data_IF_235610834473
#
_entry.id   IF_235610834473
#
_cell.length_a   1.000
_cell.length_b   1.000
_cell.length_c   1.000
_cell.angle_alpha   90.00
_cell.angle_beta   90.00
_cell.angle_gamma   90.00
#
_symmetry.space_group_name_H-M   'P 1'
#
loop_
_entity.id
_entity.type
_entity.pdbx_description
1 polymer ?
#
# COMPACT_ATOMS: atom_id res chain seq x y z
N UNK A 1 12.04 50.52 9.55
CA UNK A 1 11.52 49.33 9.43
C UNK A 1 12.30 48.79 7.90
N UNK A 2 12.92 47.97 7.93
CA UNK A 2 13.62 47.47 6.50
C UNK A 2 12.82 46.67 5.95
N UNK A 3 12.27 47.37 4.77
CA UNK A 3 11.50 46.23 3.77
C UNK A 3 11.66 44.93 3.12
N UNK A 4 12.90 45.07 2.83
CA UNK A 4 13.78 43.97 2.60
C UNK A 4 13.61 42.96 3.48
N UNK A 5 13.85 43.54 4.54
CA UNK A 5 13.33 42.32 6.07
C UNK A 5 12.10 41.31 5.79
N UNK A 6 11.38 42.28 5.58
CA UNK A 6 9.73 41.67 6.20
C UNK A 6 9.65 40.73 4.49
N UNK A 7 10.21 41.55 3.51
CA UNK A 7 9.87 40.57 1.89
C UNK A 7 10.70 39.16 2.07
N UNK A 8 11.65 39.26 2.57
CA UNK A 8 12.08 37.92 3.30
C UNK A 8 11.90 36.87 4.14
N UNK A 9 10.99 37.56 4.99
CA UNK A 9 10.32 37.00 6.27
C UNK A 9 8.86 36.25 5.44
N UNK A 10 8.28 36.86 4.64
CA UNK A 10 7.07 36.38 3.99
C UNK A 10 7.39 35.22 2.80
N UNK A 11 9.02 35.34 2.01
CA UNK A 11 9.17 34.40 1.51
C UNK A 11 9.44 33.03 2.29
N UNK A 12 10.01 32.97 2.88
CA UNK A 12 10.44 32.30 3.80
C UNK A 12 9.07 31.18 4.75
N UNK A 13 8.12 32.01 5.16
CA UNK A 13 6.97 31.30 5.47
C UNK A 13 5.59 30.70 4.02
N UNK A 14 6.18 30.99 3.04
CA UNK A 14 5.23 30.87 1.87
C UNK A 14 6.12 29.36 1.33
N UNK A 15 7.18 29.26 1.80
CA UNK A 15 7.85 28.23 1.08
C UNK A 15 7.69 26.82 2.29
N UNK A 16 7.46 27.20 3.48
CA UNK A 16 7.07 26.43 4.75
C UNK A 16 5.82 25.73 4.60
N UNK A 17 4.28 25.92 3.71
CA UNK A 17 3.34 25.80 3.90
C UNK A 17 3.05 24.68 3.19
N UNK A 18 3.64 25.02 1.40
CA UNK A 18 3.80 23.95 0.13
C UNK A 18 4.24 22.09 0.91
N UNK A 19 5.20 22.23 1.75
CA UNK A 19 5.88 21.05 2.53
C UNK A 19 4.74 20.62 2.86
N UNK A 20 3.61 20.83 3.69
CA UNK A 20 2.47 20.13 4.85
C UNK A 20 1.49 19.66 4.15
N UNK A 21 1.60 19.23 2.63
CA UNK A 21 0.38 18.70 1.69
C UNK A 21 0.77 17.47 0.93
N UNK A 22 1.48 16.71 1.65
CA UNK A 22 1.76 15.44 1.99
C UNK A 22 0.73 14.92 2.55
N UNK A 23 -0.62 14.46 2.03
CA UNK A 23 -1.37 13.78 2.57
C UNK A 23 -1.84 12.37 3.46
N UNK A 24 -1.88 12.63 4.83
CA UNK A 24 -1.30 11.55 5.44
C UNK A 24 -2.78 10.67 4.50
N UNK A 25 -2.39 9.70 3.52
CA UNK A 25 -2.91 8.24 2.93
C UNK A 25 -2.97 7.70 4.18
N UNK A 26 -4.22 7.46 4.88
CA UNK A 26 -4.24 6.48 5.91
C UNK A 26 -4.29 5.62 5.14
N UNK A 27 -3.01 4.77 5.96
CA UNK A 27 -3.30 3.54 4.93
C UNK A 27 -3.50 2.25 6.00
N UNK A 28 -5.12 1.37 5.89
CA UNK A 28 -4.96 0.22 6.80
C UNK A 28 -3.93 -0.96 6.49
N UNK A 29 -4.12 -1.85 6.88
CA UNK A 29 -3.47 -3.28 6.58
C UNK A 29 -4.29 -4.35 7.35
N UNK A 30 -4.35 -5.34 6.69
CA UNK A 30 -4.81 -7.01 7.34
C UNK A 30 -3.78 -7.96 6.96
N UNK A 31 -3.35 -8.68 7.90
CA UNK A 31 -2.70 -9.68 7.62
C UNK A 31 -4.03 -11.26 7.97
N UNK A 32 -3.38 -11.75 6.53
CA UNK A 32 -3.91 -13.11 6.29
C UNK A 32 -3.06 -13.89 5.49
N UNK A 33 -3.81 -15.47 5.93
CA UNK A 33 -3.50 -16.31 5.48
C UNK A 33 -3.07 -16.38 3.85
N UNK A 34 -2.18 -16.85 3.52
CA UNK A 34 -2.18 -16.70 1.74
C UNK A 34 -2.82 -17.64 1.21
N UNK A 35 -3.87 -18.88 1.63
CA UNK A 35 -5.07 -19.40 1.01
C UNK A 35 -6.05 -18.40 1.46
N UNK A 36 -6.15 -17.29 1.86
CA UNK A 36 -7.32 -16.27 1.74
C UNK A 36 -7.18 -15.47 1.03
N UNK A 37 -6.05 -15.17 0.33
CA UNK A 37 -5.51 -14.06 -0.51
C UNK A 37 -5.86 -14.57 -1.89
N UNK A 38 -6.94 -14.25 -2.93
CA UNK A 38 -6.81 -14.08 -4.49
C UNK A 38 -6.07 -12.92 -4.97
N UNK A 39 -4.90 -13.37 -5.21
CA UNK A 39 -4.07 -12.54 -5.68
C UNK A 39 -4.67 -11.64 -6.89
N UNK A 40 -4.47 -10.17 -7.56
CA UNK A 40 -4.63 -9.50 -8.72
C UNK A 40 -4.56 -10.23 -9.99
N UNK A 41 -5.65 -10.83 -10.95
CA UNK A 41 -4.85 -11.28 -12.31
C UNK A 41 -4.25 -10.78 -13.01
N UNK A 42 -3.94 -8.97 -12.76
CA UNK A 42 -3.10 -7.76 -13.34
C UNK A 42 -2.87 -6.93 -13.40
N UNK A 43 -1.61 -6.42 -13.78
CA UNK A 43 -1.31 -4.85 -12.69
C UNK A 43 -2.60 -4.23 -12.84
N UNK A 44 -3.99 -3.78 -13.47
CA UNK A 44 -4.83 -3.27 -13.13
C UNK A 44 -6.14 -3.98 -13.25
N UNK A 45 -6.30 -4.91 -11.96
CA UNK A 45 -7.07 -5.32 -11.08
C UNK A 45 -7.86 -5.46 -9.67
N UNK A 46 -8.04 -6.91 -9.47
CA UNK A 46 -8.62 -6.93 -7.73
C UNK A 46 -8.16 -7.72 -7.23
N UNK A 47 -7.33 -7.59 -5.88
CA UNK A 47 -7.08 -8.45 -4.89
C UNK A 47 -8.48 -8.63 -4.12
N UNK A 48 -8.50 -9.86 -3.51
CA UNK A 48 -9.91 -10.20 -2.71
C UNK A 48 -9.04 -10.69 -1.93
N UNK A 49 -9.40 -10.25 -0.58
CA UNK A 49 -8.76 -11.13 0.92
C UNK A 49 -9.49 -11.42 2.36
N UNK A 50 -9.48 -12.47 2.99
CA UNK A 50 -10.71 -12.60 3.59
C UNK A 50 -9.73 -12.60 4.77
N UNK A 51 -10.17 -11.55 5.80
CA UNK A 51 -8.65 -10.92 7.08
C UNK A 51 -8.96 -12.05 8.08
N UNK A 52 -9.93 -12.75 8.51
CA UNK A 52 -10.44 -14.06 9.55
C UNK A 52 -11.31 -14.92 9.28
N UNK A 53 -11.45 -15.84 9.72
CA UNK A 53 -12.68 -17.08 9.50
C UNK A 53 -13.50 -16.53 9.89
N UNK A 54 -14.95 -16.61 9.29
CA UNK A 54 -15.90 -15.96 9.07
C UNK A 54 -16.15 -14.62 9.15
N UNK A 55 -15.21 -13.90 8.27
CA UNK A 55 -15.20 -12.71 7.67
C UNK A 55 -15.78 -12.78 6.62
N UNK A 56 -16.43 -11.52 6.72
CA UNK A 56 -16.80 -11.19 4.82
C UNK A 56 -15.19 -10.72 3.87
N UNK A 57 -15.39 -11.46 2.36
CA UNK A 57 -14.22 -10.76 2.09
C UNK A 57 -14.32 -9.58 1.51
N UNK A 58 -13.06 -8.86 0.96
CA UNK A 58 -13.00 -7.14 0.98
C UNK A 58 -12.62 -7.73 -0.40
N UNK A 59 -12.94 -6.86 -1.23
CA UNK A 59 -11.94 -6.48 -2.69
C UNK A 59 -11.51 -5.30 -2.22
N UNK A 60 -10.02 -5.20 -3.79
CA UNK A 60 -9.64 -4.13 -3.26
C UNK A 60 -8.66 -3.53 -4.88
N UNK A 61 -8.47 -2.86 -4.74
CA UNK A 61 -7.90 -2.14 -6.50
C UNK A 61 -6.57 -2.33 -6.58
N UNK A 62 -6.34 -3.16 -7.35
CA UNK A 62 -4.87 -3.27 -7.80
C UNK A 62 -4.32 -1.88 -8.90
N UNK A 63 -3.64 -1.20 -8.78
CA UNK A 63 -3.06 -0.64 -9.99
C UNK A 63 -1.49 -0.58 -10.01
N UNK A 64 -0.79 0.18 -11.33
CA UNK A 64 0.32 0.38 -11.99
C UNK A 64 1.13 0.76 -10.28
N UNK A 65 0.58 1.04 -9.44
CA UNK A 65 1.72 1.67 -8.35
C UNK A 65 1.71 0.73 -7.43
N UNK A 66 0.61 0.06 -7.40
CA UNK A 66 0.62 -1.25 -6.52
C UNK A 66 2.26 -2.00 -6.22
N UNK A 67 2.86 -1.80 -4.88
CA UNK A 67 3.96 -2.24 -4.66
C UNK A 67 3.44 -4.27 -4.10
N UNK A 68 4.72 -4.87 -4.82
CA UNK A 68 4.78 -6.42 -4.76
C UNK A 68 6.24 -6.83 -4.12
N UNK A 69 5.98 -7.31 -2.79
CA UNK A 69 7.60 -7.95 -2.03
C UNK A 69 7.30 -9.53 -1.38
N UNK A 70 8.37 -10.06 -1.81
CA UNK A 70 8.28 -11.55 -1.05
C UNK A 70 9.77 -11.50 -0.04
N UNK A 71 8.80 -11.44 1.32
CA UNK A 71 9.62 -10.97 2.50
C UNK A 71 10.22 -9.48 2.54
N UNK A 72 11.01 -8.75 2.31
CA UNK A 72 11.52 -7.24 2.58
C UNK A 72 11.74 -6.68 0.88
N UNK A 73 12.16 -7.82 0.05
CA UNK A 73 12.52 -7.48 -1.78
C UNK A 73 11.38 -7.21 -2.39
N UNK A 74 11.35 -6.35 -3.60
CA UNK A 74 10.73 -6.20 -4.44
C UNK A 74 10.72 -7.26 -5.02
N UNK A 75 9.13 -7.26 -5.80
CA UNK A 75 9.05 -8.73 -6.46
C UNK A 75 8.34 -8.09 -7.52
N UNK A 76 8.23 -8.73 -8.50
CA UNK A 76 6.83 -8.77 -9.41
C UNK A 76 5.38 -9.75 -9.30
N UNK A 77 4.29 -9.08 -9.71
CA UNK A 77 3.29 -10.07 -9.08
C UNK A 77 3.11 -11.41 -9.17
N UNK A 78 3.59 -11.98 -10.51
CA UNK A 78 4.68 -13.15 -11.04
C UNK A 78 5.10 -14.53 -9.74
N UNK A 79 6.26 -13.48 -9.31
CA UNK A 79 6.95 -13.82 -8.38
C UNK A 79 6.22 -14.16 -6.84
N UNK A 80 5.37 -12.64 -6.80
CA UNK A 80 4.16 -13.44 -5.76
C UNK A 80 3.52 -14.31 -5.00
N UNK A 81 2.34 -14.30 -6.43
CA UNK A 81 1.76 -15.30 -6.68
C UNK A 81 2.33 -16.57 -6.80
N UNK A 82 3.98 -16.75 -6.86
CA UNK A 82 4.35 -17.94 -7.40
C UNK A 82 4.57 -18.47 -5.75
N UNK A 83 5.34 -17.56 -4.81
CA UNK A 83 5.55 -17.68 -3.70
C UNK A 83 4.10 -18.24 -2.53
N UNK A 84 2.62 -17.17 -3.02
CA UNK A 84 1.49 -17.63 -1.99
C UNK A 84 1.48 -19.17 -2.56
N UNK A 85 1.61 -19.41 -4.06
CA UNK A 85 1.17 -20.47 -4.44
C UNK A 85 2.32 -22.10 -3.56
N UNK A 86 3.36 -21.49 -3.12
CA UNK A 86 4.29 -22.73 -2.52
C UNK A 86 3.84 -22.74 -1.24
N UNK A 87 3.30 -21.46 -0.54
CA UNK A 87 3.47 -21.32 0.80
C UNK A 87 2.04 -20.54 1.24
N UNK A 88 1.02 -22.18 1.18
CA UNK A 88 -0.32 -21.18 1.42
C UNK A 88 -0.75 -21.34 2.84
N UNK A 89 -0.22 -21.39 3.72
CA UNK A 89 0.19 -21.02 4.86
C UNK A 89 1.02 -19.71 5.54
N UNK A 90 1.58 -19.29 4.60
CA UNK A 90 2.74 -18.18 4.90
C UNK A 90 1.34 -16.76 5.30
N UNK A 91 1.88 -15.82 6.31
CA UNK A 91 1.44 -14.81 6.24
C UNK A 91 1.37 -13.87 5.15
N UNK A 92 0.23 -13.41 4.47
CA UNK A 92 0.46 -12.26 3.19
C UNK A 92 -0.26 -11.17 4.03
N UNK A 93 0.35 -9.35 4.27
CA UNK A 93 -0.02 -8.75 4.18
C UNK A 93 0.01 -7.46 3.71
N UNK A 94 -1.63 -7.22 3.67
CA UNK A 94 -1.86 -6.68 2.39
C UNK A 94 -2.07 -4.88 3.03
N UNK A 95 -1.77 -3.69 2.51
CA UNK A 95 -2.03 -2.72 2.60
C UNK A 95 -2.50 -1.78 1.60
N UNK A 96 -3.71 -0.92 2.05
CA UNK A 96 -4.42 -0.23 0.96
C UNK A 96 -4.50 0.74 1.14
N UNK A 97 -5.20 1.85 0.84
CA UNK A 97 -5.34 3.66 1.18
C UNK A 97 -7.20 3.36 1.66
N UNK A 98 -7.49 3.85 2.52
CA UNK A 98 -8.45 3.56 3.20
C UNK A 98 -9.92 4.72 2.50
N UNK A 99 -9.29 5.39 1.55
CA UNK A 99 -10.55 6.48 1.18
C UNK A 99 -10.61 5.74 -0.46
N UNK A 100 -9.67 5.11 -1.32
CA UNK A 100 -9.66 5.20 -2.52
C UNK A 100 -10.22 3.70 -2.86
N UNK A 101 -9.38 2.64 -1.64
CA UNK A 101 -9.46 1.04 -1.33
C UNK A 101 -8.49 0.61 -2.33
N UNK A 102 -7.60 1.33 -3.13
CA UNK A 102 -6.47 1.05 -3.94
C UNK A 102 -4.81 0.17 -3.09
N UNK A 103 -4.42 -0.86 -3.56
CA UNK A 103 -3.27 -1.56 -2.63
C UNK A 103 -2.42 -0.62 -3.07
N UNK A 104 -1.95 0.08 -1.91
CA UNK A 104 -0.20 0.50 -1.73
C UNK A 104 0.42 -0.73 -2.01
N UNK A 105 0.45 -1.78 -0.64
CA UNK A 105 1.54 -3.08 -0.76
C UNK A 105 0.71 -4.30 -0.55
N UNK A 106 1.56 -5.15 -1.31
CA UNK A 106 0.83 -6.21 -0.63
C UNK A 106 2.15 -7.29 -0.26
N UNK A 107 2.78 -8.07 0.90
CA UNK A 107 3.48 -9.05 1.05
C UNK A 107 3.36 -9.66 1.46
N UNK A 108 4.37 -11.03 1.12
CA UNK A 108 4.27 -12.40 1.41
C UNK A 108 5.66 -12.90 2.03
N UNK A 109 5.37 -13.36 3.42
CA UNK A 109 6.40 -13.22 4.25
C UNK A 109 7.36 -14.64 3.65
N UNK A 110 9.01 -14.35 4.01
CA UNK A 110 10.10 -14.72 3.19
C UNK A 110 9.93 -16.46 4.61
N UNK A 111 10.69 -17.14 3.70
CA UNK A 111 11.16 -18.49 5.01
C UNK A 111 11.85 -18.02 5.62
#
# INVERSE_FOLDING_TARGET
MDVQRLLWAMLACLAASVASAELRATHDSVEARAADVMLPSGPLSTLVVTPCRGCSPMSLLATGRTQYLVGRQPATLEELRHEVRRRPDSVVVVIWNRQTRELFRVRVSAP
#
